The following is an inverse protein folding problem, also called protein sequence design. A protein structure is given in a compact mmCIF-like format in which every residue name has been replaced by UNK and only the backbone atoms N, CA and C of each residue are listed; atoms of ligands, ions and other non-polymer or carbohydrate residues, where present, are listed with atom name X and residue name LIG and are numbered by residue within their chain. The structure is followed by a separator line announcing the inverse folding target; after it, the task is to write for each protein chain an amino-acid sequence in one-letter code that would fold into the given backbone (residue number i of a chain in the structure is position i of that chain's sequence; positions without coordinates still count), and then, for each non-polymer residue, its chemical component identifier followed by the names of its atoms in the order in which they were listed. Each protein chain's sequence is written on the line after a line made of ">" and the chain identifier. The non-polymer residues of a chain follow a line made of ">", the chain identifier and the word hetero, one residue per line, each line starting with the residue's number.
data_IF_931858101279
#
_entry.id   IF_931858101279
#
_cell.length_a   1.000
_cell.length_b   1.000
_cell.length_c   1.000
_cell.angle_alpha   90.00
_cell.angle_beta   90.00
_cell.angle_gamma   90.00
#
_symmetry.space_group_name_H-M   'P 1'
#
loop_
_entity.id
_entity.type
_entity.pdbx_description
1 polymer ?
#
# COMPACT_ATOMS: atom_id res chain seq x y z
N UNK A 1 20.50 -17.81 1.43
CA UNK A 1 20.58 -17.86 0.15
C UNK A 1 19.10 -16.97 -0.58
N UNK A 2 18.16 -17.51 -0.33
CA UNK A 2 17.27 -16.49 0.11
C UNK A 2 17.33 -15.01 -0.09
N UNK A 3 18.24 -14.27 0.79
CA UNK A 3 18.60 -13.08 1.24
C UNK A 3 19.95 -13.02 0.31
N UNK A 4 20.86 -13.35 -0.44
CA UNK A 4 21.51 -13.07 -1.46
C UNK A 4 20.86 -13.02 -2.58
N UNK A 5 19.46 -13.91 -3.05
CA UNK A 5 18.71 -13.58 -4.63
C UNK A 5 17.96 -12.23 -4.16
N UNK A 6 17.20 -12.07 -3.09
CA UNK A 6 17.32 -10.91 -2.85
C UNK A 6 17.88 -9.60 -3.21
N UNK A 7 18.89 -9.55 -2.64
CA UNK A 7 20.07 -8.41 -2.65
C UNK A 7 20.18 -8.55 -4.55
N UNK A 8 20.45 -9.37 -4.96
CA UNK A 8 20.73 -9.56 -6.33
C UNK A 8 20.15 -8.83 -7.15
N UNK A 9 17.95 -9.11 -6.71
CA UNK A 9 17.50 -8.17 -7.42
C UNK A 9 16.93 -7.19 -7.56
N UNK A 10 17.63 -6.74 -6.16
CA UNK A 10 17.85 -5.23 -6.14
C UNK A 10 18.56 -4.49 -6.61
N UNK A 11 20.11 -5.26 -6.50
CA UNK A 11 21.40 -4.61 -7.02
C UNK A 11 20.99 -4.40 -8.51
N UNK A 12 20.62 -5.85 -9.47
CA UNK A 12 20.11 -5.54 -11.00
C UNK A 12 19.70 -4.84 -11.53
N UNK A 13 18.00 -4.29 -10.75
CA UNK A 13 17.21 -4.23 -10.73
C UNK A 13 17.50 -1.49 -10.71
N UNK A 14 18.28 -2.11 -9.72
CA UNK A 14 18.92 -0.23 -10.00
C UNK A 14 20.10 -0.47 -10.84
N UNK A 15 21.11 -0.80 -10.72
CA UNK A 15 22.33 -0.94 -11.25
C UNK A 15 22.75 -1.94 -12.99
N UNK A 16 21.73 -2.78 -13.09
CA UNK A 16 22.02 -3.90 -14.55
C UNK A 16 22.85 -4.69 -14.14
N UNK A 17 24.12 -4.61 -14.87
CA UNK A 17 25.05 -5.19 -14.81
C UNK A 17 25.66 -5.63 -13.22
N UNK A 18 25.84 -6.59 -12.72
CA UNK A 18 26.37 -6.66 -11.18
C UNK A 18 27.53 -7.49 -11.13
N UNK A 19 28.62 -8.01 -10.44
CA UNK A 19 29.26 -9.29 -10.25
C UNK A 19 28.42 -10.14 -9.52
N UNK A 20 28.27 -11.46 -9.89
CA UNK A 20 27.87 -12.46 -8.96
C UNK A 20 29.15 -13.15 -8.08
N UNK A 21 28.94 -13.10 -6.91
CA UNK A 21 29.75 -13.15 -6.06
C UNK A 21 28.96 -14.46 -5.23
N UNK A 22 29.91 -15.21 -5.30
CA UNK A 22 28.55 -16.45 -4.41
C UNK A 22 29.80 -17.21 -3.33
N UNK A 23 31.14 -16.41 -3.24
CA UNK A 23 32.07 -17.04 -1.68
C UNK A 23 32.51 -15.79 -1.39
N UNK A 24 33.38 -15.52 0.01
CA UNK A 24 33.72 -14.76 0.37
C UNK A 24 35.16 -14.18 0.08
N UNK A 25 35.37 -13.17 -0.72
CA UNK A 25 36.16 -12.53 -1.27
C UNK A 25 37.79 -12.45 -0.16
N UNK A 26 38.88 -12.71 -0.25
CA UNK A 26 39.96 -11.91 0.10
C UNK A 26 40.20 -10.61 0.27
N UNK A 27 40.75 -10.12 1.33
CA UNK A 27 40.94 -8.39 1.83
C UNK A 27 41.09 -8.05 0.14
N UNK A 28 42.39 -8.48 -0.16
CA UNK A 28 43.36 -8.02 -1.25
C UNK A 28 42.99 -8.68 -3.11
N UNK A 29 41.67 -9.27 -2.42
CA UNK A 29 41.02 -9.44 -4.02
C UNK A 29 41.27 -9.21 -5.04
N UNK A 30 41.27 -9.19 -6.50
CA UNK A 30 41.14 -7.77 -7.16
C UNK A 30 39.69 -7.50 -7.52
N UNK A 31 39.32 -6.49 -8.41
CA UNK A 31 38.05 -6.01 -8.49
C UNK A 31 37.99 -7.33 -9.69
N UNK A 32 36.55 -7.81 -8.81
CA UNK A 32 35.54 -8.16 -10.00
C UNK A 32 34.43 -7.57 -11.18
N UNK A 33 35.23 -8.73 -12.07
CA UNK A 33 34.07 -7.71 -13.23
C UNK A 33 32.55 -7.93 -12.97
N UNK A 34 31.81 -7.10 -13.56
CA UNK A 34 30.45 -7.12 -13.62
C UNK A 34 30.08 -8.42 -14.78
N UNK A 35 28.91 -9.13 -13.97
CA UNK A 35 28.51 -9.91 -15.23
C UNK A 35 27.14 -9.20 -15.94
N UNK A 36 26.92 -9.97 -16.84
CA UNK A 36 25.83 -9.98 -17.94
C UNK A 36 24.82 -9.94 -17.28
N UNK A 37 23.43 -8.66 -17.51
CA UNK A 37 22.52 -8.58 -16.77
C UNK A 37 21.69 -10.32 -16.66
N UNK A 38 21.97 -11.13 -17.82
CA UNK A 38 20.82 -12.16 -18.01
C UNK A 38 21.61 -12.79 -17.30
N UNK A 39 22.83 -13.08 -17.11
CA UNK A 39 23.44 -14.12 -15.99
C UNK A 39 23.19 -13.67 -14.60
N UNK A 40 23.32 -12.28 -14.11
CA UNK A 40 22.42 -12.37 -13.09
C UNK A 40 21.14 -12.56 -12.88
N UNK A 41 20.29 -12.57 -14.01
CA UNK A 41 18.78 -12.72 -13.54
C UNK A 41 18.58 -14.40 -13.58
N UNK A 42 19.23 -15.14 -14.29
CA UNK A 42 19.55 -16.53 -14.65
C UNK A 42 19.78 -17.06 -12.69
N UNK A 43 20.80 -16.92 -12.25
CA UNK A 43 21.62 -17.39 -10.75
C UNK A 43 20.22 -17.01 -9.81
N UNK A 44 19.56 -15.77 -9.97
CA UNK A 44 18.68 -15.51 -9.12
C UNK A 44 17.66 -16.34 -8.90
N UNK A 45 17.18 -16.73 -10.51
CA UNK A 45 15.75 -17.43 -10.71
C UNK A 45 16.41 -18.81 -10.23
N UNK A 46 17.85 -19.49 -10.04
CA UNK A 46 18.31 -20.80 -10.04
C UNK A 46 18.29 -21.10 -8.44
N UNK A 47 19.10 -19.91 -8.14
CA UNK A 47 18.89 -20.38 -6.68
C UNK A 47 17.66 -20.07 -5.90
N UNK A 48 16.55 -19.95 -6.49
CA UNK A 48 15.14 -19.51 -5.62
C UNK A 48 14.56 -20.82 -6.00
N UNK A 49 14.57 -21.36 -6.74
CA UNK A 49 14.32 -22.91 -7.68
C UNK A 49 14.94 -23.64 -6.44
N UNK A 50 16.20 -23.65 -6.27
CA UNK A 50 17.19 -25.08 -5.82
C UNK A 50 16.66 -24.32 -4.39
N UNK A 51 16.07 -23.04 -3.68
CA UNK A 51 16.02 -23.04 -2.13
C UNK A 51 14.40 -23.68 -1.91
N UNK A 52 13.65 -23.46 -3.13
CA UNK A 52 12.44 -23.82 -2.84
C UNK A 52 12.12 -25.50 -2.76
N UNK A 53 13.00 -26.20 -3.20
CA UNK A 53 12.95 -27.61 -3.12
C UNK A 53 13.46 -27.92 -1.66
N UNK A 54 13.83 -27.47 -1.03
CA UNK A 54 14.61 -27.52 0.35
C UNK A 54 13.83 -27.27 1.45
N UNK A 55 13.30 -25.77 1.80
CA UNK A 55 12.66 -24.82 2.89
C UNK A 55 11.46 -25.62 2.83
N UNK A 56 10.98 -25.70 4.23
CA UNK A 56 9.70 -26.15 4.46
C UNK A 56 8.81 -25.50 4.41
N UNK A 57 7.36 -25.88 4.43
CA UNK A 57 5.99 -25.43 3.87
C UNK A 57 5.64 -24.07 5.25
N UNK A 58 6.46 -24.48 6.48
CA UNK A 58 5.71 -23.79 7.01
C UNK A 58 6.85 -24.64 8.47
N UNK A 59 7.37 -23.98 9.63
CA UNK A 59 8.13 -24.20 11.07
C UNK A 59 6.92 -24.38 11.88
N UNK A 60 7.56 -25.42 12.79
CA UNK A 60 6.47 -25.48 13.76
C UNK A 60 7.57 -25.64 15.19
N UNK A 61 8.33 -24.48 15.63
CA UNK A 61 9.20 -23.80 16.44
C UNK A 61 8.48 -23.52 18.04
N UNK A 62 9.08 -23.78 18.60
CA UNK A 62 8.54 -22.73 19.76
C UNK A 62 8.50 -21.60 20.27
N UNK A 63 9.01 -20.75 19.33
CA UNK A 63 8.91 -19.36 19.01
C UNK A 63 7.44 -19.16 18.79
N UNK A 64 6.81 -18.06 19.34
CA UNK A 64 5.75 -17.75 19.35
C UNK A 64 6.15 -16.69 17.32
N UNK A 65 7.05 -16.14 17.49
CA UNK A 65 7.20 -15.75 15.97
C UNK A 65 8.35 -16.12 15.02
N UNK A 66 8.12 -17.10 14.34
CA UNK A 66 8.23 -17.68 13.82
C UNK A 66 7.98 -17.38 12.38
N UNK A 67 7.19 -16.42 12.12
CA UNK A 67 6.73 -16.05 10.91
C UNK A 67 7.58 -15.18 10.09
N UNK A 68 8.93 -14.76 10.26
CA UNK A 68 9.82 -13.90 9.60
C UNK A 68 10.81 -14.93 9.11
N UNK A 69 10.53 -16.40 8.84
CA UNK A 69 11.17 -17.36 8.57
C UNK A 69 10.99 -17.44 7.19
N UNK A 70 12.13 -17.88 6.37
CA UNK A 70 11.48 -17.98 4.95
C UNK A 70 11.20 -19.32 4.76
N UNK A 71 9.83 -19.95 4.50
CA UNK A 71 9.50 -20.93 3.69
C UNK A 71 9.39 -21.04 2.33
N UNK A 72 8.98 -22.50 1.69
CA UNK A 72 8.86 -22.83 0.12
C UNK A 72 7.97 -21.39 -0.10
N UNK A 73 6.93 -21.22 -0.17
CA UNK A 73 6.68 -20.08 -0.57
C UNK A 73 6.94 -18.71 -0.55
N UNK A 74 7.93 -18.48 0.10
CA UNK A 74 8.42 -17.43 0.48
C UNK A 74 9.59 -17.56 -0.93
N UNK A 75 10.21 -18.37 -0.90
CA UNK A 75 10.91 -18.46 -2.27
C UNK A 75 10.45 -18.53 -3.73
N UNK A 76 8.94 -19.26 -3.63
CA UNK A 76 8.50 -19.12 -4.84
C UNK A 76 7.73 -18.05 -4.88
N UNK A 77 7.40 -17.30 -3.98
CA UNK A 77 7.02 -15.83 -4.39
C UNK A 77 8.09 -14.94 -5.09
N UNK A 78 9.32 -14.66 -4.35
CA UNK A 78 10.23 -14.03 -4.83
C UNK A 78 11.05 -14.04 -6.01
N UNK A 79 10.98 -15.57 -6.90
CA UNK A 79 10.90 -16.11 -7.79
C UNK A 79 9.91 -15.90 -8.79
N UNK A 80 8.28 -15.75 -8.53
CA UNK A 80 7.65 -15.58 -9.29
C UNK A 80 7.88 -14.00 -9.75
N UNK A 81 8.28 -12.59 -8.58
CA UNK A 81 8.41 -11.38 -8.76
C UNK A 81 9.66 -10.90 -9.23
N UNK A 82 10.65 -11.40 -9.56
CA UNK A 82 11.76 -11.21 -10.12
C UNK A 82 11.54 -12.47 -11.60
N UNK A 83 10.80 -13.15 -11.71
CA UNK A 83 10.49 -13.64 -13.22
C UNK A 83 9.32 -12.74 -13.63
N UNK A 84 8.86 -11.86 -13.09
CA UNK A 84 7.98 -10.85 -13.88
C UNK A 84 8.36 -9.85 -14.06
N UNK A 85 9.22 -9.31 -13.21
CA UNK A 85 10.47 -8.03 -13.54
C UNK A 85 10.93 -8.47 -14.94
N UNK A 86 11.43 -9.38 -14.43
CA UNK A 86 12.54 -9.60 -16.07
C UNK A 86 11.81 -10.08 -17.28
N UNK A 87 10.53 -10.18 -17.69
CA UNK A 87 9.89 -10.34 -18.45
C UNK A 87 9.50 -12.06 -18.89
N UNK A 88 9.72 -12.85 -17.73
CA UNK A 88 9.64 -14.12 -17.87
C UNK A 88 8.20 -14.90 -17.38
N UNK A 89 6.94 -14.01 -18.13
CA UNK A 89 6.08 -14.60 -17.74
C UNK A 89 5.60 -16.03 -16.90
N UNK A 90 6.44 -16.78 -18.34
CA UNK A 90 6.01 -18.67 -18.01
C UNK A 90 6.40 -19.11 -16.93
N UNK A 91 7.62 -18.11 -16.11
CA UNK A 91 8.38 -18.73 -14.83
C UNK A 91 7.68 -18.27 -13.99
N UNK A 92 6.75 -16.85 -13.70
CA UNK A 92 6.13 -16.52 -13.13
C UNK A 92 4.92 -16.69 -12.42
N UNK A 93 4.24 -17.27 -13.41
CA UNK A 93 2.95 -18.11 -13.99
C UNK A 93 2.88 -19.67 -12.71
N UNK A 94 4.41 -20.33 -13.46
CA UNK A 94 4.39 -21.29 -12.90
C UNK A 94 5.01 -21.53 -11.20
N UNK A 95 5.63 -20.31 -11.20
CA UNK A 95 5.86 -19.93 -9.48
C UNK A 95 5.31 -19.89 -9.07
N UNK A 96 4.10 -18.78 -8.88
CA UNK A 96 2.36 -18.26 -8.65
C UNK A 96 1.99 -19.67 -8.47
N UNK A 97 1.45 -20.63 -9.84
CA UNK A 97 1.13 -21.58 -9.59
C UNK A 97 0.89 -22.44 -8.39
N UNK A 98 2.71 -22.69 -8.20
CA UNK A 98 2.41 -23.54 -7.30
C UNK A 98 2.31 -23.06 -6.11
N UNK A 99 2.30 -21.74 -5.75
CA UNK A 99 1.73 -21.64 -4.18
C UNK A 99 0.19 -21.62 -4.33
N UNK A 100 -0.51 -21.34 -5.33
CA UNK A 100 -1.65 -21.27 -5.49
C UNK A 100 -2.42 -23.03 -4.78
N UNK A 101 -1.63 -23.61 -6.34
CA UNK A 101 -2.24 -25.42 -5.95
C UNK A 101 -1.72 -26.19 -4.94
N UNK A 102 -0.83 -25.74 -3.44
CA UNK A 102 0.32 -26.37 -2.68
C UNK A 102 -1.29 -26.21 -1.80
N UNK A 103 -2.08 -24.74 -1.82
CA UNK A 103 -3.27 -24.27 -1.00
C UNK A 103 -2.76 -24.15 0.21
N UNK A 104 -2.21 -23.80 0.89
CA UNK A 104 -1.38 -23.48 2.03
C UNK A 104 -1.86 -21.63 2.57
N UNK A 105 -1.96 -20.98 1.27
CA UNK A 105 -2.20 -19.59 1.18
C UNK A 105 -3.85 -19.51 0.63
N UNK A 106 -4.29 -17.82 0.88
CA UNK A 106 -5.45 -17.56 -0.02
C UNK A 106 -5.72 -16.28 0.52
N UNK A 107 -6.53 -16.01 -0.27
CA UNK A 107 -7.06 -14.02 0.07
C UNK A 107 -7.52 -14.00 1.56
N UNK A 108 -7.40 -12.64 2.04
CA UNK A 108 -7.82 -12.81 3.43
C UNK A 108 -9.33 -12.20 2.61
N UNK A 109 -9.92 -11.83 3.58
CA UNK A 109 -11.08 -11.57 3.21
C UNK A 109 -11.99 -11.17 4.89
N UNK A 110 -13.04 -10.08 4.89
CA UNK A 110 -13.63 -10.05 5.84
C UNK A 110 -14.67 -9.94 5.64
N UNK A 111 -15.38 -10.83 6.57
CA UNK A 111 -16.79 -11.42 6.99
C UNK A 111 -17.58 -10.47 6.75
N UNK A 112 -17.70 -9.34 7.86
CA UNK A 112 -18.53 -8.44 8.29
C UNK A 112 -17.74 -6.80 8.17
N UNK A 113 -18.58 -6.22 8.04
CA UNK A 113 -18.19 -4.33 8.21
C UNK A 113 -18.48 -3.72 9.80
N UNK A 114 -17.66 -3.01 10.17
CA UNK A 114 -17.68 -2.49 11.62
C UNK A 114 -18.49 -1.35 10.93
N UNK A 115 -19.28 -0.66 12.73
CA UNK A 115 -20.21 0.12 12.27
C UNK A 115 -19.26 2.03 11.66
N UNK A 116 -18.36 1.58 11.61
CA UNK A 116 -17.87 2.77 10.72
C UNK A 116 -17.07 2.46 9.38
N UNK A 117 -16.92 1.35 9.24
CA UNK A 117 -16.56 0.63 7.49
C UNK A 117 -18.10 0.96 6.56
N UNK A 118 -19.10 0.21 7.79
CA UNK A 118 -20.61 0.31 6.82
C UNK A 118 -21.09 2.35 6.63
N UNK A 119 -20.66 2.92 7.28
CA UNK A 119 -21.10 4.26 6.81
C UNK A 119 -20.17 4.98 6.04
N UNK A 120 -18.89 4.02 5.85
CA UNK A 120 -18.09 4.52 4.19
C UNK A 120 -18.81 3.71 3.23
N UNK A 121 -19.13 2.71 3.45
CA UNK A 121 -19.40 1.58 2.58
C UNK A 121 -20.83 2.98 1.57
N UNK A 122 -21.88 3.39 2.31
CA UNK A 122 -22.75 4.16 2.74
C UNK A 122 -22.49 5.39 1.35
N UNK A 123 -21.56 5.88 1.77
CA UNK A 123 -20.68 7.38 1.25
C UNK A 123 -20.37 6.44 -0.45
N UNK A 124 -19.80 5.11 -0.14
CA UNK A 124 -19.20 4.78 -1.63
C UNK A 124 -20.81 4.90 -2.98
N UNK A 125 -21.70 5.12 -2.36
CA UNK A 125 -23.17 5.10 -3.19
C UNK A 125 -22.57 6.42 -3.86
N UNK A 126 -21.96 7.40 -3.04
CA UNK A 126 -21.96 8.40 -4.48
C UNK A 126 -20.66 8.60 -5.33
N UNK A 127 -19.60 7.59 -5.29
CA UNK A 127 -18.62 7.42 -6.00
C UNK A 127 -18.64 6.05 -7.25
N UNK A 128 -19.56 5.46 -7.23
CA UNK A 128 -19.53 4.14 -7.39
C UNK A 128 -21.13 3.69 -8.31
N UNK A 129 -21.20 3.72 -9.60
CA UNK A 129 -22.25 3.43 -10.34
C UNK A 129 -22.37 2.08 -10.14
N UNK A 130 -22.81 1.32 -9.02
CA UNK A 130 -23.08 -0.27 -8.86
C UNK A 130 -23.72 -1.00 -9.69
N UNK A 131 -25.02 -0.36 -9.92
CA UNK A 131 -25.66 -0.71 -11.27
C UNK A 131 -25.66 -0.60 -12.79
N UNK A 132 -24.91 0.29 -12.86
CA UNK A 132 -24.71 0.86 -14.55
C UNK A 132 -23.49 0.37 -14.43
N UNK A 133 -22.81 -0.23 -13.47
CA UNK A 133 -21.24 -0.92 -13.73
C UNK A 133 -21.64 -2.61 -13.86
N UNK A 134 -22.61 -3.35 -13.64
CA UNK A 134 -23.04 -4.41 -12.95
C UNK A 134 -21.73 -5.04 -11.88
N UNK A 135 -21.83 -3.89 -10.78
CA UNK A 135 -21.09 -4.38 -9.87
C UNK A 135 -21.73 -4.94 -8.29
N UNK A 136 -21.68 -5.69 -8.20
CA UNK A 136 -21.92 -6.40 -7.06
C UNK A 136 -21.29 -5.41 -6.28
N UNK A 137 -22.65 -4.59 -4.92
CA UNK A 137 -21.79 -3.33 -4.03
C UNK A 137 -21.53 -4.28 -3.13
N UNK A 138 -21.92 -5.19 -2.30
CA UNK A 138 -21.21 -5.92 -0.68
C UNK A 138 -19.73 -6.75 -1.52
N UNK A 139 -19.93 -7.46 -2.33
CA UNK A 139 -18.59 -8.48 -2.51
C UNK A 139 -17.37 -6.64 -3.18
N UNK A 140 -17.93 -5.60 -3.66
CA UNK A 140 -16.75 -4.35 -3.92
C UNK A 140 -16.58 -3.81 -2.60
N UNK A 141 -17.14 -3.51 -1.59
CA UNK A 141 -16.59 -3.43 -0.38
C UNK A 141 -16.21 -3.92 0.46
N UNK A 142 -16.90 -4.87 0.81
CA UNK A 142 -15.89 -6.02 1.43
C UNK A 142 -14.59 -6.15 1.04
N UNK A 143 -14.34 -6.71 -0.93
CA UNK A 143 -13.12 -6.67 -0.99
C UNK A 143 -11.98 -5.16 -0.77
N UNK A 144 -12.85 -3.92 -0.77
CA UNK A 144 -11.98 -2.88 -0.34
C UNK A 144 -11.60 -3.02 0.99
N UNK A 145 -12.01 -2.75 2.04
CA UNK A 145 -11.62 -3.30 3.45
C UNK A 145 -11.54 -4.41 3.39
N UNK A 146 -11.49 -5.80 2.83
CA UNK A 146 -10.44 -6.93 3.29
C UNK A 146 -8.96 -6.06 2.43
N UNK A 147 -8.62 -5.19 2.24
CA UNK A 147 -7.60 -4.85 0.98
C UNK A 147 -6.99 -4.15 2.02
N UNK A 148 -7.90 -3.10 2.38
CA UNK A 148 -7.40 -2.63 3.65
C UNK A 148 -7.12 -2.82 5.10
N UNK A 149 -7.25 -4.21 5.26
CA UNK A 149 -7.22 -4.80 6.90
C UNK A 149 -5.78 -5.43 6.62
N UNK A 150 -5.93 -5.53 5.57
CA UNK A 150 -4.51 -6.26 5.30
C UNK A 150 -2.98 -5.64 5.88
N UNK A 151 -3.53 -4.24 6.11
CA UNK A 151 -2.28 -3.07 7.14
C UNK A 151 -2.01 -3.39 8.26
N UNK A 152 -3.70 -3.68 8.85
CA UNK A 152 -3.95 -3.30 10.06
C UNK A 152 -2.93 -4.54 11.28
N UNK A 153 -2.14 -3.77 12.46
CA UNK A 153 -1.89 -4.09 13.38
C UNK A 153 -2.61 -5.90 13.71
N UNK A 154 -4.07 -5.56 13.92
CA UNK A 154 -4.67 -6.96 14.23
C UNK A 154 -4.87 -8.26 13.03
N UNK A 155 -4.06 -7.93 12.20
CA UNK A 155 -4.25 -8.39 11.16
C UNK A 155 -2.89 -9.19 11.04
N UNK A 156 -2.04 -8.71 11.31
CA UNK A 156 -0.34 -8.85 10.81
C UNK A 156 -0.11 -10.36 11.47
N UNK A 157 -1.09 -11.00 11.91
CA UNK A 157 -0.69 -11.83 12.97
C UNK A 157 -0.32 -13.46 11.99
N UNK A 158 0.68 -14.20 12.31
CA UNK A 158 0.80 -15.24 11.75
C UNK A 158 -0.06 -16.16 10.90
N UNK A 159 -1.75 -16.42 11.65
CA UNK A 159 -2.52 -16.64 10.92
C UNK A 159 -3.28 -16.03 9.59
N UNK A 160 -3.08 -15.16 9.90
CA UNK A 160 -3.15 -14.38 8.19
C UNK A 160 -2.91 -15.21 7.04
N UNK A 161 -4.11 -16.00 5.84
CA UNK A 161 -3.56 -16.72 5.41
C UNK A 161 -3.17 -15.72 4.15
N UNK A 162 -3.16 -14.56 3.85
CA UNK A 162 -2.51 -14.35 2.67
C UNK A 162 -1.07 -13.66 3.01
N UNK A 163 -0.61 -13.96 4.30
CA UNK A 163 0.61 -13.10 4.13
C UNK A 163 1.83 -14.53 4.16
N UNK A 164 3.17 -14.22 2.86
CA UNK A 164 3.44 -15.17 2.62
C UNK A 164 5.01 -15.15 3.14
N UNK A 165 5.65 -13.63 3.35
CA UNK A 165 6.68 -13.62 3.43
C UNK A 165 6.54 -11.64 4.20
N UNK A 166 6.71 -11.87 5.45
CA UNK A 166 6.61 -10.48 6.41
C UNK A 166 8.14 -10.00 6.26
N UNK A 167 8.08 -8.62 6.28
CA UNK A 167 9.19 -8.09 7.56
C UNK A 167 8.79 -7.23 9.02
N UNK A 168 9.20 -7.61 9.59
CA UNK A 168 8.76 -7.48 10.62
C UNK A 168 9.30 -6.42 11.51
N UNK A 169 8.82 -5.29 12.19
CA UNK A 169 9.65 -4.27 13.26
C UNK A 169 8.86 -4.64 14.66
N UNK A 170 10.19 -4.31 15.15
CA UNK A 170 9.75 -4.36 16.59
C UNK A 170 9.56 -2.96 17.15
N UNK A 171 8.40 -2.88 18.17
CA UNK A 171 8.43 -1.54 18.80
C UNK A 171 9.37 -1.51 19.83
N UNK A 172 10.80 -0.41 19.31
CA UNK A 172 11.53 -0.12 20.59
C UNK A 172 11.88 1.08 20.62
N UNK A 173 11.11 1.84 22.05
CA UNK A 173 10.82 3.09 22.73
C UNK A 173 12.44 3.68 22.25
N UNK A 174 13.41 2.94 22.27
CA UNK A 174 14.82 3.44 22.31
C UNK A 174 15.73 3.59 20.70
N UNK A 175 15.08 2.66 20.08
CA UNK A 175 15.35 2.86 19.06
C UNK A 175 14.62 3.69 17.72
N UNK A 176 14.78 5.21 17.49
CA UNK A 176 13.87 5.52 16.32
C UNK A 176 14.47 5.42 15.14
N UNK A 177 13.48 4.37 14.99
CA UNK A 177 13.72 3.48 13.73
C UNK A 177 12.57 4.83 13.20
N UNK A 178 12.82 5.33 11.72
CA UNK A 178 11.97 6.38 11.25
C UNK A 178 11.06 5.72 9.52
N UNK A 179 10.62 4.74 11.02
CA UNK A 179 9.07 4.47 10.34
C UNK A 179 7.68 5.03 10.78
N UNK A 180 8.05 6.24 11.11
CA UNK A 180 6.97 6.91 11.33
C UNK A 180 5.91 7.36 10.58
N UNK A 181 4.72 6.84 10.41
CA UNK A 181 3.33 7.50 9.54
C UNK A 181 2.99 8.48 9.66
N UNK A 182 3.24 9.22 10.71
CA UNK A 182 3.44 10.75 11.02
C UNK A 182 4.11 11.10 9.26
N UNK A 183 5.14 11.30 9.15
CA UNK A 183 6.10 11.48 7.42
C UNK A 183 4.54 11.07 6.78
N UNK A 184 3.66 10.51 6.82
CA UNK A 184 2.66 10.08 5.35
C UNK A 184 1.44 11.10 5.77
N UNK A 185 0.98 11.66 6.51
CA UNK A 185 0.07 12.36 7.05
C UNK A 185 -0.17 13.90 7.16
N UNK A 186 -1.05 14.58 6.83
CA UNK A 186 -1.34 15.95 6.93
C UNK A 186 -1.29 16.73 8.42
N UNK A 187 -0.93 17.52 8.86
CA UNK A 187 -1.09 18.31 10.27
C UNK A 187 -2.40 18.08 10.30
N UNK A 188 -3.09 19.01 9.80
CA UNK A 188 -4.76 18.58 9.81
C UNK A 188 -5.28 17.57 9.84
N UNK A 189 -5.18 16.54 9.34
CA UNK A 189 -5.32 15.47 9.96
C UNK A 189 -4.82 14.65 11.44
N UNK A 190 -4.03 15.21 11.91
CA UNK A 190 -3.37 14.39 12.86
C UNK A 190 -3.14 15.69 14.17
N UNK A 191 -4.02 15.51 15.35
CA UNK A 191 -3.33 16.21 16.57
C UNK A 191 -1.77 16.51 16.68
N UNK A 192 -1.30 14.99 16.09
CA UNK A 192 0.22 15.23 17.11
C UNK A 192 1.47 15.43 15.76
N UNK A 193 1.14 16.35 15.30
CA UNK A 193 2.00 17.01 13.87
C UNK A 193 2.44 16.04 13.11
N UNK A 194 1.88 15.89 12.09
CA UNK A 194 1.92 15.08 10.88
C UNK A 194 2.88 15.73 10.46
N UNK A 195 3.82 16.03 9.52
CA UNK A 195 4.79 15.80 8.65
C UNK A 195 4.74 16.33 7.07
N UNK A 196 3.57 15.09 6.84
CA UNK A 196 3.38 15.55 5.41
C UNK A 196 4.50 14.87 4.36
N UNK A 197 5.84 14.00 5.06
CA UNK A 197 7.04 14.70 3.98
C UNK A 197 7.11 13.63 2.86
N UNK A 198 6.16 12.56 3.04
CA UNK A 198 6.24 11.32 1.96
C UNK A 198 4.51 11.78 1.34
N UNK A 199 4.32 11.82 0.20
CA UNK A 199 2.86 12.61 -0.38
C UNK A 199 2.72 11.74 -1.72
N UNK A 200 1.28 11.00 -2.02
CA UNK A 200 1.03 10.59 -3.14
C UNK A 200 1.12 11.65 -4.36
N UNK A 201 1.73 11.81 -5.65
CA UNK A 201 1.88 12.30 -6.88
C UNK A 201 0.70 12.26 -7.54
N UNK A 202 -0.22 13.31 -8.19
CA UNK A 202 -1.18 12.75 -9.18
C UNK A 202 -1.10 11.37 -10.22
N UNK A 203 0.33 11.43 -10.38
CA UNK A 203 0.55 10.21 -11.33
C UNK A 203 0.55 8.47 -10.43
N UNK A 204 0.52 8.73 -9.54
CA UNK A 204 0.16 7.23 -8.56
C UNK A 204 -1.41 7.35 -8.33
N UNK A 205 -2.16 8.54 -8.57
CA UNK A 205 -3.74 8.58 -8.45
C UNK A 205 -4.25 8.26 -9.61
N UNK A 206 -3.90 9.05 -10.97
CA UNK A 206 -3.93 8.22 -12.60
C UNK A 206 -3.71 6.90 -12.79
N UNK A 207 -2.72 6.29 -11.96
CA UNK A 207 -2.25 4.88 -11.79
C UNK A 207 -4.03 3.60 -11.98
N UNK A 208 -4.34 4.11 -10.55
CA UNK A 208 -5.47 3.44 -10.55
C UNK A 208 -6.59 3.23 -11.64
N UNK A 209 -6.99 2.42 -11.89
CA UNK A 209 -8.33 2.19 -13.15
C UNK A 209 -9.23 2.54 -12.90
N UNK A 210 -10.02 2.25 -13.80
CA UNK A 210 -11.68 2.33 -12.84
C UNK A 210 -11.97 0.90 -13.15
N UNK A 211 -12.93 0.92 -12.39
CA UNK A 211 -13.50 -0.09 -11.95
C UNK A 211 -14.07 -1.72 -12.85
N UNK A 212 -13.73 -0.91 -14.59
CA UNK A 212 -13.59 -1.97 -15.04
C UNK A 212 -11.95 -2.78 -15.42
N UNK A 213 -11.20 -2.77 -14.68
CA UNK A 213 -10.02 -2.87 -14.41
C UNK A 213 -9.11 -3.34 -15.98
N UNK A 214 -9.28 -1.68 -16.57
CA UNK A 214 -9.15 -1.82 -18.15
C UNK A 214 -8.35 -0.32 -18.37
N UNK A 215 -9.39 0.69 -17.75
CA UNK A 215 -9.42 2.21 -18.18
C UNK A 215 -8.59 2.70 -17.42
N UNK A 216 -7.64 3.10 -17.67
CA UNK A 216 -6.78 4.24 -17.02
C UNK A 216 -7.15 6.16 -17.46
N UNK A 217 -6.44 6.81 -16.22
CA UNK A 217 -7.24 7.88 -16.97
C UNK A 217 -6.82 8.73 -16.88
N UNK A 218 -5.73 9.56 -17.83
CA UNK A 218 -4.88 10.62 -17.74
C UNK A 218 -5.39 11.67 -18.72
N UNK A 219 -6.40 11.96 -18.43
CA UNK A 219 -7.34 12.56 -19.73
C UNK A 219 -7.26 14.19 -19.29
N UNK A 220 -6.72 14.37 -18.08
CA UNK A 220 -6.66 15.74 -17.32
C UNK A 220 -5.60 16.44 -17.05
N UNK A 221 -5.54 17.40 -17.48
CA UNK A 221 -4.13 17.94 -17.20
C UNK A 221 -3.70 19.02 -15.91
N UNK A 222 -3.05 19.02 -15.29
CA UNK A 222 -2.81 19.75 -13.71
C UNK A 222 -3.56 21.10 -13.86
N UNK A 223 -3.24 21.97 -14.50
CA UNK A 223 -4.23 23.24 -14.63
C UNK A 223 -5.83 23.18 -14.55
N UNK A 224 -6.28 22.48 -15.38
CA UNK A 224 -7.72 22.01 -15.01
C UNK A 224 -8.05 21.42 -13.67
N UNK A 225 -7.20 20.47 -13.29
CA UNK A 225 -7.41 20.24 -11.93
C UNK A 225 -7.33 21.19 -11.08
N UNK A 226 -6.70 22.21 -11.22
CA UNK A 226 -6.44 23.20 -10.14
C UNK A 226 -7.41 24.12 -10.20
N UNK A 227 -8.11 24.00 -11.81
CA UNK A 227 -9.28 25.24 -11.60
C UNK A 227 -10.68 24.49 -11.47
N UNK A 228 -10.77 23.07 -11.70
CA UNK A 228 -11.85 22.49 -10.95
C UNK A 228 -11.75 22.55 -9.33
N UNK A 229 -10.85 22.50 -8.94
CA UNK A 229 -10.68 22.34 -7.62
C UNK A 229 -10.83 23.73 -6.79
N UNK A 230 -9.82 24.98 -7.39
CA UNK A 230 -11.16 26.16 -6.93
C UNK A 230 -12.31 26.49 -7.12
N UNK A 231 -13.06 25.65 -8.08
CA UNK A 231 -14.27 25.86 -8.10
C UNK A 231 -15.24 25.08 -6.91
N UNK A 232 -14.82 24.16 -6.15
CA UNK A 232 -15.47 23.56 -5.04
C UNK A 232 -14.66 23.90 -3.73
N UNK A 233 -13.68 24.50 -3.61
CA UNK A 233 -12.88 25.43 -2.90
C UNK A 233 -13.40 26.17 -2.37
N UNK A 234 -13.95 27.35 -3.05
CA UNK A 234 -14.65 28.77 -3.08
C UNK A 234 -16.23 28.52 -1.80
N UNK A 235 -16.78 27.64 -2.20
CA UNK A 235 -17.77 26.71 -0.91
C UNK A 235 -17.43 26.96 0.46
N UNK A 236 -15.81 26.27 0.93
CA UNK A 236 -15.63 25.85 1.69
C UNK A 236 -14.50 26.43 2.52
N UNK A 237 -13.93 27.42 1.27
CA UNK A 237 -12.55 28.18 2.09
C UNK A 237 -12.88 28.45 3.50
N UNK A 238 -13.48 29.07 3.90
CA UNK A 238 -14.11 30.08 4.99
C UNK A 238 -14.36 29.16 6.40
N UNK A 239 -14.79 27.75 6.20
CA UNK A 239 -15.42 27.00 7.23
C UNK A 239 -14.12 26.15 8.15
N UNK A 240 -14.67 26.12 9.26
CA UNK A 240 -13.67 25.51 10.19
C UNK A 240 -13.56 23.75 9.82
N UNK A 241 -12.67 23.19 10.19
CA UNK A 241 -12.24 21.98 10.28
C UNK A 241 -14.02 21.03 10.57
N UNK A 242 -14.07 21.44 11.71
CA UNK A 242 -15.13 21.18 12.18
C UNK A 242 -16.63 21.48 11.78
N UNK A 243 -16.57 22.50 10.83
CA UNK A 243 -18.06 22.66 9.90
C UNK A 243 -17.92 22.01 9.01
N UNK A 244 -16.89 21.79 8.28
CA UNK A 244 -16.45 20.99 7.50
C UNK A 244 -17.02 19.84 7.03
N UNK A 245 -16.51 18.99 8.51
CA UNK A 245 -16.75 17.25 8.84
C UNK A 245 -18.75 17.07 8.91
N UNK A 246 -19.23 18.21 9.33
CA UNK A 246 -20.47 18.52 9.66
C UNK A 246 -21.18 18.80 8.20
N UNK A 247 -20.94 19.74 7.26
CA UNK A 247 -20.88 19.84 6.31
C UNK A 247 -21.13 19.33 5.42
N UNK A 248 -20.06 18.34 4.99
CA UNK A 248 -19.74 17.35 3.77
C UNK A 248 -20.28 16.28 3.62
N UNK A 249 -21.33 15.35 4.62
CA UNK A 249 -22.18 14.19 4.24
C UNK A 249 -23.67 14.69 4.20
N UNK A 250 -23.95 16.32 3.89
CA UNK A 250 -25.13 16.57 3.32
C UNK A 250 -24.91 17.63 2.26
N UNK A 251 -24.46 17.43 1.30
CA UNK A 251 -23.80 17.58 0.16
C UNK A 251 -23.33 16.88 -0.75
N UNK A 252 -24.68 16.61 -1.88
CA UNK A 252 -24.04 16.32 -3.39
C UNK A 252 -22.44 16.63 -3.79
N UNK A 253 -21.96 16.30 -3.31
CA UNK A 253 -20.22 16.51 -3.67
C UNK A 253 -19.45 16.55 -5.61
N UNK A 254 -20.62 15.54 -5.86
CA UNK A 254 -20.57 14.83 -7.27
C UNK A 254 -21.08 16.09 -8.16
N UNK A 255 -21.72 16.93 -7.86
CA UNK A 255 -22.40 17.89 -8.38
C UNK A 255 -20.66 18.95 -8.91
N UNK A 256 -19.67 18.75 -8.46
CA UNK A 256 -18.62 19.43 -8.43
C UNK A 256 -17.43 17.97 -9.60
N UNK A 257 -17.46 18.76 -10.82
CA UNK A 257 -16.38 18.56 -12.02
C UNK A 257 -15.04 17.76 -11.12
N UNK A 258 -14.18 18.68 -10.19
CA UNK A 258 -13.20 17.98 -9.47
C UNK A 258 -13.82 16.38 -8.88
N UNK A 259 -14.57 16.45 -8.11
CA UNK A 259 -14.93 15.11 -7.35
C UNK A 259 -15.68 13.69 -8.87
N UNK A 260 -15.99 14.06 -9.95
CA UNK A 260 -16.12 13.27 -10.93
C UNK A 260 -14.79 12.49 -11.37
N UNK A 261 -13.58 12.85 -10.82
CA UNK A 261 -12.30 12.28 -11.26
C UNK A 261 -12.14 11.06 -10.23
N UNK A 262 -12.95 10.95 -9.45
CA UNK A 262 -13.08 9.50 -8.66
C UNK A 262 -14.09 8.79 -8.65
N UNK A 263 -14.48 9.04 -9.48
CA UNK A 263 -16.03 7.96 -9.80
C UNK A 263 -15.55 6.87 -10.39
N UNK A 264 -16.26 5.55 -10.24
CA UNK A 264 -16.32 4.56 -10.10
C UNK A 264 -14.37 3.95 -10.80
N UNK A 265 -13.50 4.25 -9.77
CA UNK A 265 -12.10 3.91 -9.84
C UNK A 265 -11.79 2.82 -9.07
N UNK A 266 -11.03 1.77 -9.19
CA UNK A 266 -10.53 0.94 -8.28
C UNK A 266 -10.73 1.01 -7.05
N UNK A 267 -11.36 -0.08 -6.29
CA UNK A 267 -11.68 -0.32 -5.12
C UNK A 267 -10.34 0.24 -4.07
N UNK A 268 -9.26 -0.25 -4.57
CA UNK A 268 -8.00 0.29 -3.79
C UNK A 268 -7.73 1.28 -3.35
N UNK A 269 -8.04 2.14 -4.57
CA UNK A 269 -7.64 3.68 -4.19
C UNK A 269 -8.58 4.17 -3.05
N UNK A 270 -9.77 4.34 -2.80
CA UNK A 270 -10.65 4.73 -1.76
C UNK A 270 -10.20 4.33 -0.47
N UNK A 271 -9.33 3.23 0.00
CA UNK A 271 -8.42 2.71 0.74
C UNK A 271 -7.50 2.84 1.19
N UNK A 272 -6.21 3.19 0.08
CA UNK A 272 -5.05 3.25 0.06
C UNK A 272 -4.60 4.74 0.12
N UNK A 273 -5.57 5.76 -0.76
CA UNK A 273 -5.31 7.49 -0.53
C UNK A 273 -6.85 8.08 0.01
N UNK A 274 -6.25 9.35 0.83
CA UNK A 274 -7.00 10.26 1.15
C UNK A 274 -6.92 11.31 -0.40
N UNK A 275 -8.19 12.13 -0.89
CA UNK A 275 -7.98 12.91 -1.28
C UNK A 275 -9.03 13.76 -0.97
N UNK A 276 -9.18 14.81 -1.18
CA UNK A 276 -10.02 16.90 -0.93
C UNK A 276 -11.60 15.70 -0.33
N UNK A 277 -12.25 15.88 0.48
CA UNK A 277 -13.69 15.64 0.58
C UNK A 277 -14.07 14.14 0.92
N UNK A 278 -12.81 13.00 0.78
CA UNK A 278 -12.93 12.25 1.24
C UNK A 278 -12.97 11.65 2.71
N UNK A 279 -14.24 10.75 3.14
CA UNK A 279 -14.80 10.66 4.44
C UNK A 279 -13.85 8.79 5.07
N UNK A 280 -13.06 9.27 5.94
CA UNK A 280 -12.68 8.29 6.55
C UNK A 280 -12.90 8.53 8.73
N UNK A 281 -14.33 7.22 8.33
CA UNK A 281 -14.75 7.32 9.54
C UNK A 281 -14.07 6.26 11.02
N UNK A 282 -13.10 5.44 10.47
CA UNK A 282 -12.47 4.46 11.70
C UNK A 282 -11.22 5.28 11.92
N UNK A 283 -10.91 6.32 11.88
CA UNK A 283 -9.98 6.81 12.60
C UNK A 283 -10.12 7.49 14.64
N UNK A 284 -8.84 7.10 14.53
CA UNK A 284 -8.46 7.10 16.54
C UNK A 284 -9.35 8.67 16.80
N UNK A 285 -9.89 9.61 16.43
CA UNK A 285 -10.34 10.83 16.51
C UNK A 285 -11.87 10.47 16.12
N UNK A 286 -12.46 9.60 15.39
CA UNK A 286 -13.98 9.19 14.68
C UNK A 286 -13.75 9.90 13.16
N UNK A 287 -14.78 10.22 12.99
CA UNK A 287 -15.02 11.09 11.75
C UNK A 287 -14.09 11.68 11.21
N UNK A 288 -13.70 11.69 10.37
CA UNK A 288 -13.04 12.58 9.59
C UNK A 288 -12.88 12.73 7.95
N UNK A 289 -12.86 13.79 7.49
CA UNK A 289 -13.23 14.57 5.95
C UNK A 289 -11.99 15.55 5.53
N UNK A 290 -11.42 15.04 4.71
CA UNK A 290 -9.83 15.61 4.21
C UNK A 290 -10.21 16.66 3.50
N UNK A 291 -10.04 18.00 4.43
CA UNK A 291 -9.78 19.35 3.82
C UNK A 291 -8.76 19.89 3.40
N UNK A 292 -8.15 19.78 2.13
CA UNK A 292 -7.07 20.27 1.55
C UNK A 292 -7.42 21.80 1.50
N UNK A 293 -6.37 22.68 1.43
CA UNK A 293 -6.41 24.26 2.01
C UNK A 293 -4.71 24.77 0.97
N UNK A 294 -4.91 24.60 0.06
CA UNK A 294 -3.87 25.59 -0.94
C UNK A 294 -3.18 26.55 -0.10
N UNK A 295 -3.70 27.30 0.54
CA UNK A 295 -3.01 28.65 1.32
C UNK A 295 -2.41 27.80 2.65
N UNK A 296 -2.80 26.96 3.44
CA UNK A 296 -1.73 26.48 4.67
C UNK A 296 -0.46 25.95 4.00
N UNK A 297 -0.15 25.39 2.68
CA UNK A 297 1.08 24.96 2.56
C UNK A 297 2.27 25.99 2.59
N UNK A 298 1.89 27.54 2.04
CA UNK A 298 2.50 28.50 2.42
C UNK A 298 2.88 28.91 3.95
N UNK A 299 1.58 28.15 4.89
CA UNK A 299 1.89 29.12 6.27
C UNK A 299 2.38 27.74 7.29
N UNK A 300 2.31 26.65 7.07
CA UNK A 300 2.04 25.47 7.93
C UNK A 300 2.92 24.54 6.68
N UNK A 301 4.25 24.29 6.92
CA UNK A 301 5.28 23.54 5.91
C UNK A 301 4.83 21.55 6.00
N UNK A 302 3.73 21.62 7.09
CA UNK A 302 3.25 20.06 7.44
C UNK A 302 2.11 19.94 6.57
N UNK A 303 1.53 20.56 5.59
CA UNK A 303 0.19 20.05 4.99
C UNK A 303 0.75 19.62 3.56
N UNK A 304 -0.63 18.87 2.92
CA UNK A 304 -0.26 18.24 1.69
C UNK A 304 0.10 19.09 1.02
N UNK A 305 1.23 19.00 -0.24
CA UNK A 305 1.25 19.79 -1.64
C UNK A 305 0.82 19.46 -2.43
N UNK A 306 -0.08 18.36 -2.58
CA UNK A 306 -0.10 17.48 -3.67
C UNK A 306 -1.63 17.68 -3.66
N UNK A 307 -2.33 17.42 -2.15
CA UNK A 307 -4.03 17.69 -2.00
C UNK A 307 -4.12 15.96 -1.78
N UNK A 308 -3.12 15.11 -1.53
CA UNK A 308 -2.97 13.83 -1.51
C UNK A 308 -2.30 13.21 -0.32
N UNK A 309 -2.73 12.39 0.67
CA UNK A 309 -1.83 11.35 2.00
C UNK A 309 -2.64 10.13 1.63
N UNK A 310 -1.35 9.56 2.09
CA UNK A 310 -1.02 7.71 2.22
C UNK A 310 -2.50 7.53 3.20
N UNK A 311 -3.13 6.72 3.16
CA UNK A 311 -4.31 5.80 4.09
C UNK A 311 -4.01 4.89 4.36
N UNK A 312 -3.50 3.78 3.45
CA UNK A 312 -2.42 2.66 3.60
C UNK A 312 -1.35 2.75 4.43
N UNK A 313 -1.26 1.59 5.70
CA UNK A 313 -0.23 1.28 6.41
C UNK A 313 -0.66 2.33 7.60
N UNK A 314 -1.55 3.52 7.38
CA UNK A 314 -1.99 4.47 8.91
C UNK A 314 -2.53 3.56 9.57
N UNK A 315 -2.25 3.39 10.92
CA UNK A 315 -2.42 3.03 12.36
C UNK A 315 -3.79 3.53 12.57
N UNK A 316 -4.84 2.43 12.83
CA UNK A 316 -6.19 2.72 13.51
C UNK A 316 -5.95 3.31 14.72
N UNK A 317 -4.77 2.60 15.77
CA UNK A 317 -4.78 2.42 16.76
C UNK A 317 -4.48 3.97 17.55
N UNK A 318 -4.93 4.09 18.81
CA UNK A 318 -4.50 5.73 19.38
C UNK A 318 -3.12 5.19 19.78
N UNK A 319 -2.27 6.88 19.46
CA UNK A 319 -1.05 7.13 19.43
C UNK A 319 -1.04 7.98 20.73
N UNK A 320 -0.32 7.65 22.34
CA UNK A 320 -0.99 8.36 22.91
C UNK A 320 0.32 9.36 22.89
N UNK A 321 1.54 9.16 22.37
CA UNK A 321 3.26 9.91 22.02
C UNK A 321 3.88 9.77 20.80
N UNK A 322 4.89 10.52 20.61
CA UNK A 322 5.45 10.67 19.25
C UNK A 322 6.52 9.30 19.47
N UNK A 323 6.18 8.51 20.86
CA UNK A 323 7.26 7.35 21.06
C UNK A 323 6.35 6.23 20.53
N UNK A 324 5.11 6.00 20.02
CA UNK A 324 4.71 4.95 19.53
C UNK A 324 4.87 4.61 18.49
N UNK A 325 5.79 3.73 18.38
CA UNK A 325 6.10 2.87 17.37
C UNK A 325 5.13 1.53 17.65
N UNK A 326 4.94 1.64 16.35
CA UNK A 326 4.11 0.35 16.07
C UNK A 326 4.73 -0.39 15.11
N UNK A 327 4.45 -1.62 15.57
CA UNK A 327 5.15 -3.05 14.57
C UNK A 327 4.26 -3.17 13.97
N UNK A 328 4.56 -2.68 12.38
CA UNK A 328 3.90 -3.03 10.79
C UNK A 328 4.61 -3.79 10.23
N UNK A 329 3.95 -5.14 9.75
CA UNK A 329 4.57 -5.96 8.87
C UNK A 329 4.16 -5.41 7.94
N UNK A 330 5.80 -5.02 7.27
CA UNK A 330 5.82 -5.19 5.74
C UNK A 330 6.05 -6.08 5.08
N UNK A 331 4.80 -6.24 4.15
CA UNK A 331 4.09 -7.19 3.30
C UNK A 331 5.19 -7.19 2.00
N UNK A 332 6.01 -8.07 2.50
CA UNK A 332 7.29 -8.32 1.00
C UNK A 332 6.43 -9.47 -0.05
N UNK A 333 5.60 -10.01 0.33
CA UNK A 333 4.70 -10.67 -0.47
C UNK A 333 3.39 -11.29 -0.26
N UNK A 334 2.10 -10.53 -1.07
CA UNK A 334 0.80 -11.11 -0.86
C UNK A 334 0.32 -12.37 -1.87
N UNK A 335 -0.81 -12.68 -1.53
CA UNK A 335 -1.65 -13.27 -2.89
C UNK A 335 -1.78 -12.68 -4.16
N UNK A 336 -1.12 -11.28 -4.16
CA UNK A 336 -2.10 -11.00 -5.24
C UNK A 336 -2.40 -11.39 -6.55
#
# INVERSE_FOLDING_TARGET
>A
RFFRALSYLDLTTKFGKVPVITEVLAYDAPNVKRDEVETVRKFILDELAEIAEILPDSYNGSYLYETGRITRAGALALRARAALYFGNYAEAEASAGKIISEGHHSLFRVSSLTTAQQKEADEMDAYIDYAAKGIDKDKFVKGMFSYESLWHKGNASPANPEYIVTREYMADANNYDWTRYTYFIPKSFSQYDGYCSYEPMQDLIDAYWDVDGKTMRNDITMEQRKERYAEIWKDFKDMSQSQFIEKVPQIDIMKYDYMKEFRNRDSRLYVSMMFPFKGWHETIKGTFYFRWDPDLINKDGNESWTGYFYRKMVTLDPYDTWTAEEDYPCLLYTSD
#
